data_IF_015771940208
#
_entry.id   IF_015771940208
#
_cell.length_a   1.000
_cell.length_b   1.000
_cell.length_c   1.000
_cell.angle_alpha   90.00
_cell.angle_beta   90.00
_cell.angle_gamma   90.00
#
_symmetry.space_group_name_H-M   'P 1'
#
loop_
_entity.id
_entity.type
_entity.pdbx_description
1 polymer ?
#
# COMPACT_ATOMS: atom_id res chain seq x y z
N UNK A 1 25.18 -10.09 11.25
CA UNK A 1 23.98 -10.28 10.63
C UNK A 1 23.07 -8.95 10.82
N UNK A 2 22.47 -9.31 12.48
CA UNK A 2 21.20 -8.13 12.56
C UNK A 2 21.36 -6.75 12.85
N UNK A 3 22.40 -6.56 12.31
CA UNK A 3 22.91 -4.82 12.44
C UNK A 3 22.84 -4.18 10.71
N UNK A 4 23.17 -5.25 9.71
CA UNK A 4 23.18 -4.83 8.29
C UNK A 4 21.23 -5.25 7.57
N UNK A 5 21.07 -5.81 8.46
CA UNK A 5 19.43 -6.29 8.31
C UNK A 5 18.64 -5.02 8.88
N UNK A 6 18.64 -4.47 9.87
CA UNK A 6 18.05 -3.31 10.37
C UNK A 6 18.59 -2.21 9.49
N UNK A 7 19.59 -2.02 8.91
CA UNK A 7 19.94 -0.96 8.57
C UNK A 7 19.30 -0.78 7.05
N UNK A 8 19.13 -2.28 6.43
CA UNK A 8 18.67 -2.35 4.87
C UNK A 8 17.09 -1.98 5.17
N UNK A 9 16.89 -2.43 6.28
CA UNK A 9 14.96 -2.33 6.67
C UNK A 9 14.79 -0.52 7.16
N UNK A 10 15.85 0.07 7.40
CA UNK A 10 15.35 1.68 7.53
C UNK A 10 15.93 1.97 6.11
N UNK A 11 17.00 1.96 5.03
CA UNK A 11 16.84 2.42 4.33
C UNK A 11 15.68 2.28 3.28
N UNK A 12 14.70 0.74 3.49
CA UNK A 12 13.90 0.38 2.26
C UNK A 12 12.69 1.29 2.64
N UNK A 13 12.09 1.33 4.11
CA UNK A 13 10.91 2.14 4.65
C UNK A 13 11.47 3.53 4.95
N UNK A 14 12.33 4.10 5.35
CA UNK A 14 13.09 5.40 5.50
C UNK A 14 13.36 6.28 4.93
N UNK A 15 13.19 6.09 3.67
CA UNK A 15 13.68 6.82 2.14
C UNK A 15 12.63 7.64 1.76
N UNK A 16 13.21 8.58 1.55
CA UNK A 16 12.34 10.06 1.27
C UNK A 16 11.24 9.13 0.11
N UNK A 17 11.38 8.32 -1.14
CA UNK A 17 10.93 8.56 -1.79
C UNK A 17 9.36 7.59 -1.31
N UNK A 18 10.03 6.15 -0.24
CA UNK A 18 9.11 5.27 0.51
C UNK A 18 8.12 6.47 1.13
N UNK A 19 8.48 6.84 1.86
CA UNK A 19 8.29 7.62 2.91
C UNK A 19 6.61 8.92 1.46
N UNK A 20 7.07 9.62 0.97
CA UNK A 20 6.52 10.50 0.00
C UNK A 20 5.34 9.34 -0.67
N UNK A 21 5.54 8.15 -1.30
CA UNK A 21 4.70 7.14 -1.46
C UNK A 21 3.68 6.95 -0.40
N UNK A 22 4.39 6.09 0.69
CA UNK A 22 3.04 6.05 1.88
C UNK A 22 2.39 7.37 1.74
N UNK A 23 2.73 8.50 2.32
CA UNK A 23 2.09 9.92 2.98
C UNK A 23 1.27 10.07 1.46
N UNK A 24 1.43 10.16 0.39
CA UNK A 24 0.89 10.29 -0.86
C UNK A 24 -0.85 9.58 -0.82
N UNK A 25 -0.38 8.32 -0.58
CA UNK A 25 -1.21 7.03 -0.96
C UNK A 25 -2.13 7.36 0.21
N UNK A 26 -1.93 7.52 1.87
CA UNK A 26 -2.92 8.01 2.79
C UNK A 26 -3.85 8.90 2.40
N UNK A 27 -2.85 10.05 1.62
CA UNK A 27 -3.51 11.50 1.70
C UNK A 27 -4.76 11.14 0.42
N UNK A 28 -4.14 10.07 -0.68
CA UNK A 28 -5.48 10.27 -1.71
C UNK A 28 -6.25 9.17 -0.88
N UNK A 29 -5.89 8.50 -0.27
CA UNK A 29 -7.13 7.86 0.84
C UNK A 29 -8.47 8.69 1.18
N UNK A 30 -7.48 9.28 1.94
CA UNK A 30 -8.28 10.52 3.06
C UNK A 30 -9.69 11.23 1.83
N UNK A 31 -8.94 11.92 1.38
CA UNK A 31 -9.47 12.45 -0.22
C UNK A 31 -11.10 11.40 -0.44
N UNK A 32 -10.26 10.30 -1.00
CA UNK A 32 -11.36 9.15 -1.75
C UNK A 32 -12.33 9.07 -0.54
N UNK A 33 -12.39 9.06 0.69
CA UNK A 33 -12.60 8.06 1.66
C UNK A 33 -13.97 9.41 1.64
N UNK A 34 -13.35 10.84 1.97
CA UNK A 34 -14.32 12.11 2.39
C UNK A 34 -15.45 12.61 1.50
N UNK A 35 -14.93 11.92 -0.07
CA UNK A 35 -15.70 12.54 -1.22
C UNK A 35 -16.65 11.88 -1.47
N UNK A 36 -16.50 10.48 -1.92
CA UNK A 36 -17.34 8.94 -2.02
C UNK A 36 -17.86 8.27 -0.85
N UNK A 37 -17.24 8.32 0.69
CA UNK A 37 -17.95 7.82 1.46
C UNK A 37 -19.08 8.63 2.48
N UNK A 38 -17.68 9.63 3.28
CA UNK A 38 -18.52 11.06 3.96
C UNK A 38 -20.15 11.46 3.39
N UNK A 39 -19.61 12.29 2.23
CA UNK A 39 -20.58 13.18 1.61
C UNK A 39 -21.60 12.68 1.25
N UNK A 40 -21.58 11.29 1.00
CA UNK A 40 -22.93 10.24 0.90
C UNK A 40 -23.98 9.46 2.10
N UNK A 41 -23.24 9.72 2.91
CA UNK A 41 -23.86 9.14 4.43
C UNK A 41 -24.86 10.41 4.58
N UNK A 42 -26.03 10.14 3.97
CA UNK A 42 -27.42 11.03 4.64
C UNK A 42 -27.94 11.71 3.14
N UNK A 43 -27.58 11.51 1.82
CA UNK A 43 -28.04 11.63 0.98
C UNK A 43 -29.10 10.62 0.48
N UNK A 44 -30.20 10.65 0.88
CA UNK A 44 -31.01 9.19 0.77
C UNK A 44 -31.34 8.55 -0.53
N UNK A 45 -30.86 7.15 -0.70
CA UNK A 45 -32.03 6.24 -1.12
C UNK A 45 -30.89 4.91 -0.56
N UNK A 46 -31.08 4.08 0.09
CA UNK A 46 -30.51 2.82 0.73
C UNK A 46 -30.18 1.96 0.06
N UNK A 47 -29.50 1.86 -0.86
CA UNK A 47 -29.42 0.62 -1.71
C UNK A 47 -27.82 0.52 -2.24
N UNK A 48 -27.20 1.47 -2.43
CA UNK A 48 -25.99 1.41 -2.78
C UNK A 48 -25.29 2.22 -1.44
N UNK A 49 -25.35 2.58 -0.85
CA UNK A 49 -24.61 2.63 0.96
C UNK A 49 -24.16 1.64 1.59
N UNK A 50 -23.48 0.51 0.62
CA UNK A 50 -22.87 -0.14 1.57
C UNK A 50 -21.05 -0.35 1.35
N UNK A 51 -20.66 -0.73 1.94
CA UNK A 51 -18.84 -1.32 1.83
C UNK A 51 -18.69 -1.47 0.62
N UNK A 52 -19.08 -2.97 -0.15
CA UNK A 52 -19.12 -3.14 -0.90
C UNK A 52 -18.81 -2.44 -2.56
N UNK A 53 -19.49 -1.33 -2.67
CA UNK A 53 -19.62 -0.18 -3.36
C UNK A 53 -19.20 0.74 -3.98
N UNK A 54 -19.01 1.10 -1.93
CA UNK A 54 -18.49 2.42 -2.10
C UNK A 54 -16.74 2.29 -2.08
N UNK A 55 -16.31 1.19 -1.36
CA UNK A 55 -14.87 0.42 -1.17
C UNK A 55 -14.10 0.89 -2.08
N UNK A 56 -12.86 1.85 -1.86
CA UNK A 56 -11.73 1.47 -3.57
C UNK A 56 -12.05 0.72 -4.38
N UNK A 57 -11.54 -0.46 -3.62
CA UNK A 57 -11.62 -1.96 -3.50
C UNK A 57 -12.43 -2.75 -4.49
N UNK A 58 -13.64 -2.16 -4.87
CA UNK A 58 -14.75 -3.13 -5.44
C UNK A 58 -15.15 -2.09 -7.02
N UNK A 59 -14.25 -1.26 -6.94
CA UNK A 59 -14.79 -0.23 -7.93
C UNK A 59 -14.44 -0.70 -9.27
N UNK A 60 -15.15 -1.16 -10.22
CA UNK A 60 -14.49 -1.84 -11.88
C UNK A 60 -13.81 -0.75 -12.41
N UNK A 61 -13.84 0.45 -12.40
CA UNK A 61 -12.99 1.33 -13.51
C UNK A 61 -12.27 1.92 -12.94
N UNK A 62 -12.13 2.24 -11.64
CA UNK A 62 -10.94 3.00 -10.77
C UNK A 62 -10.00 2.05 -10.16
N UNK A 63 -10.06 0.73 -10.14
CA UNK A 63 -9.21 -0.29 -9.69
C UNK A 63 -8.78 -0.66 -10.42
N UNK A 64 -8.56 -0.53 -11.78
CA UNK A 64 -7.53 -1.13 -12.37
C UNK A 64 -6.50 0.08 -12.49
N UNK A 65 -6.34 1.26 -12.52
CA UNK A 65 -5.57 2.36 -12.40
C UNK A 65 -4.45 1.78 -10.73
N UNK A 66 -4.98 1.31 -9.89
CA UNK A 66 -4.71 1.06 -8.82
C UNK A 66 -3.87 0.12 -8.64
N UNK A 67 -4.45 -1.22 -9.17
CA UNK A 67 -3.80 -2.56 -9.24
C UNK A 67 -2.59 -2.45 -10.14
N UNK A 68 -2.41 -1.99 -11.66
CA UNK A 68 -1.56 -1.49 -12.28
C UNK A 68 -0.14 -0.47 -11.85
N UNK A 69 -0.66 0.53 -10.72
CA UNK A 69 0.19 1.07 -9.62
C UNK A 69 1.30 -0.10 -9.16
N UNK A 70 0.55 -1.43 -8.41
CA UNK A 70 1.16 -2.19 -7.83
C UNK A 70 2.40 -2.48 -8.18
N UNK A 71 2.88 -3.34 -9.13
CA UNK A 71 4.61 -3.30 -9.44
C UNK A 71 5.36 -2.50 -9.56
N UNK A 72 4.81 -0.96 -9.91
CA UNK A 72 5.68 0.00 -10.01
C UNK A 72 5.66 0.59 -8.75
N UNK A 73 4.82 0.67 -7.30
CA UNK A 73 5.16 0.97 -6.05
C UNK A 73 5.70 0.27 -5.76
N UNK A 74 5.82 -1.26 -5.60
CA UNK A 74 6.86 -2.23 -5.01
C UNK A 74 8.25 -2.21 -5.36
N UNK A 75 8.25 -1.71 -6.90
CA UNK A 75 9.47 -1.56 -7.38
C UNK A 75 10.55 -0.46 -6.61
N UNK A 76 10.29 0.52 -6.37
CA UNK A 76 10.35 1.62 -5.68
C UNK A 76 11.32 1.37 -4.73
N UNK A 77 11.23 0.78 -3.41
CA UNK A 77 12.00 0.74 -2.42
C UNK A 77 13.55 0.07 -2.76
N UNK A 78 13.11 -1.06 -3.84
CA UNK A 78 14.49 -1.62 -3.86
C UNK A 78 14.99 -0.69 -4.90
N UNK A 79 14.55 -0.11 -5.79
CA UNK A 79 15.42 1.02 -7.09
C UNK A 79 16.30 1.84 -6.13
N UNK A 80 15.46 2.39 -4.76
CA UNK A 80 15.91 3.04 -4.18
C UNK A 80 17.23 2.78 -3.57
N UNK A 81 16.92 1.80 -2.63
CA UNK A 81 17.67 0.95 -1.14
C UNK A 81 19.05 0.70 -2.01
N UNK A 82 18.54 0.24 -3.48
CA UNK A 82 20.26 -0.07 -3.99
C UNK A 82 21.10 0.89 -4.75
N UNK A 83 20.53 2.28 -5.35
CA UNK A 83 21.09 3.21 -5.25
C UNK A 83 22.29 3.96 -4.59
N UNK A 84 21.05 4.41 -3.27
CA UNK A 84 22.02 4.88 -2.01
C UNK A 84 23.16 3.65 -1.81
N UNK A 85 23.14 2.49 -1.55
CA UNK A 85 24.48 1.49 -1.77
C UNK A 85 25.76 1.56 -2.41
N UNK A 86 25.34 1.83 -3.81
CA UNK A 86 25.67 2.46 -4.69
C UNK A 86 26.28 3.94 -5.09
N UNK A 87 25.42 4.78 -4.27
CA UNK A 87 25.85 6.09 -3.87
C UNK A 87 27.30 6.18 -2.92
N UNK A 88 26.66 5.66 -1.86
CA UNK A 88 27.54 5.40 -0.70
C UNK A 88 28.96 4.77 -0.68
N UNK A 89 29.28 4.00 -2.36
CA UNK A 89 30.19 3.20 -2.07
C UNK A 89 30.13 1.85 -1.89
N UNK A 90 29.73 0.77 -2.68
CA UNK A 90 29.49 -0.84 -1.76
C UNK A 90 31.01 -1.08 -1.82
N UNK A 91 32.05 -0.40 -1.39
CA UNK A 91 33.31 -0.01 -1.16
C UNK A 91 33.29 -1.02 0.52
N UNK A 92 32.48 -0.87 1.44
CA UNK A 92 32.17 -2.06 2.65
C UNK A 92 32.11 -3.15 2.47
N UNK A 93 30.72 -3.53 1.53
CA UNK A 93 30.36 -4.84 1.08
C UNK A 93 31.58 -5.49 0.41
N UNK A 94 31.96 -5.19 -0.77
CA UNK A 94 33.36 -5.94 -1.39
C UNK A 94 34.63 -5.87 -0.05
N UNK A 95 34.78 -4.87 0.49
CA UNK A 95 35.90 -4.76 1.49
C UNK A 95 35.99 -5.95 2.70
N UNK A 96 34.64 -6.39 2.83
CA UNK A 96 33.85 -7.25 4.23
C UNK A 96 33.80 -8.82 4.18
N UNK A 97 34.07 -9.25 2.62
CA UNK A 97 34.10 -10.33 2.51
C UNK A 97 32.68 -11.56 2.64
N UNK A 98 31.80 -10.31 2.26
CA UNK A 98 30.57 -10.75 2.53
C UNK A 98 30.26 -11.02 0.63
N UNK A 99 29.24 -12.78 0.85
CA UNK A 99 29.29 -12.85 -0.60
C UNK A 99 28.03 -12.24 -0.60
N UNK A 100 27.74 -12.14 -2.27
CA UNK A 100 26.76 -11.26 -2.98
C UNK A 100 25.30 -12.04 -3.08
N UNK A 101 25.73 -13.45 -2.98
CA UNK A 101 24.07 -13.96 -2.93
C UNK A 101 23.27 -13.97 -1.81
N UNK A 102 24.08 -13.94 -0.48
CA UNK A 102 23.08 -13.66 0.75
C UNK A 102 22.81 -12.29 1.42
N UNK A 103 23.41 -11.67 0.63
CA UNK A 103 23.27 -9.84 0.72
C UNK A 103 21.90 -9.50 -0.06
N UNK A 104 22.02 -9.84 -1.71
CA UNK A 104 20.84 -10.30 -2.60
C UNK A 104 19.67 -10.62 -2.27
N UNK A 105 19.43 -11.36 -1.46
CA UNK A 105 18.73 -12.42 -1.08
C UNK A 105 17.92 -11.90 0.07
N UNK A 106 18.60 -10.84 1.12
CA UNK A 106 18.19 -10.35 2.25
C UNK A 106 17.46 -9.16 2.02
N UNK A 107 18.34 -8.26 0.33
CA UNK A 107 17.81 -7.04 -0.13
C UNK A 107 16.50 -7.01 -0.70
N UNK A 108 16.76 -8.19 -1.08
CA UNK A 108 15.13 -8.67 -2.44
C UNK A 108 14.25 -8.89 -1.06
N UNK A 109 14.11 -9.85 -0.29
CA UNK A 109 13.24 -10.03 0.78
C UNK A 109 12.73 -8.13 1.81
N UNK A 110 13.65 -7.57 2.14
CA UNK A 110 13.29 -6.32 3.16
C UNK A 110 12.32 -5.78 2.15
N UNK A 111 13.03 -5.73 1.04
CA UNK A 111 12.30 -5.08 -0.20
C UNK A 111 10.63 -5.14 -1.17
N UNK A 112 10.75 -6.12 -1.02
CA UNK A 112 9.28 -7.15 -1.23
C UNK A 112 8.42 -6.78 -0.48
N UNK A 113 9.17 -7.09 1.15
CA UNK A 113 7.95 -6.60 2.29
C UNK A 113 7.77 -5.43 2.53
N UNK A 114 8.81 -4.12 1.76
CA UNK A 114 8.69 -2.83 2.02
C UNK A 114 7.55 -2.03 0.87
N UNK A 115 7.87 -2.44 -0.18
CA UNK A 115 6.74 -2.68 -1.45
C UNK A 115 5.62 -2.89 -1.22
N UNK A 116 5.41 -4.39 -0.49
CA UNK A 116 4.22 -4.72 -0.32
C UNK A 116 3.44 -3.81 0.65
N UNK A 117 4.05 -3.49 1.74
CA UNK A 117 3.24 -2.74 2.60
C UNK A 117 3.18 -1.24 2.28
N UNK A 118 3.74 -0.28 1.47
CA UNK A 118 3.73 0.72 0.65
C UNK A 118 2.69 0.53 0.06
N UNK A 119 1.95 -0.16 -1.05
CA UNK A 119 0.93 -0.54 -1.36
C UNK A 119 -0.39 -0.90 -0.77
N UNK A 120 0.14 -2.12 -0.12
CA UNK A 120 -1.29 -2.41 0.46
C UNK A 120 -1.82 -1.66 2.23
N UNK A 121 -1.03 -1.58 2.84
CA UNK A 121 -1.02 -0.62 4.06
C UNK A 121 -2.25 0.40 3.94
N UNK A 122 -1.96 1.27 2.54
CA UNK A 122 -3.25 2.30 2.44
C UNK A 122 -4.61 1.86 2.17
N UNK A 123 -4.54 0.43 1.49
CA UNK A 123 -5.57 0.10 0.57
C UNK A 123 -6.16 -0.74 1.86
N UNK A 124 -5.76 -1.48 2.78
CA UNK A 124 -6.25 -2.04 4.11
C UNK A 124 -7.20 -0.62 4.98
N UNK A 125 -6.23 0.29 5.14
CA UNK A 125 -6.98 1.34 5.97
C UNK A 125 -8.32 1.99 5.11
N UNK A 126 -8.37 2.38 3.97
CA UNK A 126 -9.40 2.52 3.30
C UNK A 126 -10.79 1.57 3.12
N UNK A 127 -10.50 -0.07 3.49
CA UNK A 127 -11.63 -0.62 3.75
C UNK A 127 -11.77 -0.76 5.66
N UNK A 128 -10.77 -0.19 6.51
CA UNK A 128 -11.03 -0.55 7.75
C UNK A 128 -11.86 1.54 7.63
N UNK A 129 -11.78 2.13 7.14
CA UNK A 129 -12.97 3.44 7.37
C UNK A 129 -14.03 3.41 6.82
N UNK A 130 -14.20 2.80 6.00
CA UNK A 130 -15.65 2.14 4.74
C UNK A 130 -16.42 1.73 5.68
N UNK A 131 -15.63 0.61 6.53
CA UNK A 131 -16.27 -0.07 7.51
C UNK A 131 -16.75 0.55 8.71
N UNK A 132 -16.03 1.63 9.11
CA UNK A 132 -15.92 2.24 10.41
C UNK A 132 -17.20 3.21 9.73
N UNK A 133 -17.32 3.70 8.88
CA UNK A 133 -17.97 4.86 8.93
C UNK A 133 -19.55 4.68 8.29
N UNK A 134 -19.58 3.44 7.00
CA UNK A 134 -20.93 3.08 6.45
C UNK A 134 -21.26 2.08 7.86
N UNK A 135 -22.90 2.64 7.99
CA UNK A 135 -23.13 1.15 8.82
C UNK A 135 -23.64 -0.01 8.35
N UNK A 136 -23.18 -1.19 8.59
CA UNK A 136 -23.70 -2.54 8.21
C UNK A 136 -25.11 -2.32 8.31
N UNK A 137 -25.53 -1.96 7.21
CA UNK A 137 -27.58 -2.18 7.14
C UNK A 137 -27.80 -3.67 7.91
N UNK A 138 -28.93 -3.96 8.42
CA UNK A 138 -29.24 -5.02 8.43
C UNK A 138 -29.87 -5.83 6.97
N UNK A 139 -29.18 -7.48 6.89
CA UNK A 139 -29.01 -8.13 5.43
C UNK A 139 -30.87 -7.66 5.48
N UNK A 140 -31.14 -7.17 4.09
CA UNK A 140 -32.61 -7.18 4.18
C UNK A 140 -33.22 -8.61 3.34
N UNK A 141 -33.64 -8.87 4.00
CA UNK A 141 -34.08 -10.72 3.62
C UNK A 141 -35.04 -10.24 2.76
N UNK A 142 -35.06 -10.48 1.39
CA UNK A 142 -35.59 -9.96 0.13
C UNK A 142 -35.51 -9.18 -0.89
N UNK A 143 -34.37 -8.44 -1.17
CA UNK A 143 -33.87 -7.78 -2.23
C UNK A 143 -33.60 -8.92 -2.95
N UNK A 144 -34.66 -9.54 -4.24
CA UNK A 144 -34.97 -10.26 -5.19
C UNK A 144 -33.51 -9.84 -6.23
N UNK A 145 -32.08 -10.34 -6.06
CA UNK A 145 -31.07 -10.09 -7.01
C UNK A 145 -30.45 -11.05 -7.02
N UNK A 146 -31.32 -12.33 -7.68
CA UNK A 146 -30.18 -13.27 -8.49
C UNK A 146 -31.43 -13.25 -9.73
N UNK A 147 -30.45 -13.71 -10.46
CA UNK A 147 -30.92 -13.41 -11.86
C UNK A 147 -32.22 -13.76 -12.48
#
# INVERSE_FOLDING_TARGET
MMRALRLNIKQAFCNRVSLIIMFSGLALIFIYHYYYVIRYIGDGTDAFVTTAFKWIGFRDNEMDVYLLLMPVIASFPFSTSYNSDKSDGFKPFVSKGISLFPYSVTKYIVTFFCGGLLYTFPFILSLLFCKLTIPDGEPTAGSGIIN
#
